data_IF_025971359511
#
_entry.id   IF_025971359511
#
_cell.length_a   1.000
_cell.length_b   1.000
_cell.length_c   1.000
_cell.angle_alpha   90.00
_cell.angle_beta   90.00
_cell.angle_gamma   90.00
#
_symmetry.space_group_name_H-M   'P 1'
#
loop_
_entity.id
_entity.type
_entity.pdbx_description
1 polymer ?
#
# COMPACT_ATOMS: atom_id res chain seq x y z
N UNK A 1 11.31 -25.26 14.57
CA UNK A 1 9.39 -24.66 14.44
C UNK A 1 9.20 -25.08 12.61
N UNK A 2 8.63 -25.48 12.22
CA UNK A 2 8.10 -26.17 11.06
C UNK A 2 8.31 -24.57 10.11
N UNK A 3 8.59 -24.20 9.06
CA UNK A 3 8.00 -23.17 8.67
C UNK A 3 6.96 -23.79 7.42
N UNK A 4 5.51 -23.31 7.67
CA UNK A 4 4.84 -23.60 6.67
C UNK A 4 4.78 -22.96 5.47
N UNK A 5 5.23 -23.94 4.46
CA UNK A 5 5.38 -22.94 3.37
C UNK A 5 3.72 -22.51 2.56
N UNK A 6 4.11 -21.41 2.42
CA UNK A 6 2.71 -20.51 1.87
C UNK A 6 2.98 -20.34 1.05
N UNK A 7 1.50 -21.13 -0.15
CA UNK A 7 1.40 -21.22 -1.18
C UNK A 7 1.61 -19.99 -1.98
N UNK A 8 1.56 -20.35 -3.49
CA UNK A 8 1.71 -19.34 -4.28
C UNK A 8 0.45 -18.48 -4.19
N UNK A 9 -0.83 -19.54 -4.13
CA UNK A 9 -2.27 -18.96 -3.53
C UNK A 9 -2.30 -18.27 -2.69
N UNK A 10 -1.75 -17.97 -1.23
CA UNK A 10 -1.66 -17.13 -0.14
C UNK A 10 -0.70 -16.15 -0.41
N UNK A 11 0.20 -16.24 -1.00
CA UNK A 11 0.97 -15.17 -1.29
C UNK A 11 -0.19 -14.02 -2.03
N UNK A 12 -0.37 -14.57 -3.65
CA UNK A 12 -1.37 -13.59 -3.90
C UNK A 12 -2.51 -12.94 -3.62
N UNK A 13 -3.27 -14.03 -2.39
CA UNK A 13 -4.11 -13.17 -1.43
C UNK A 13 -3.53 -12.19 -0.59
N UNK A 14 -2.48 -12.25 -0.11
CA UNK A 14 -1.54 -11.45 0.90
C UNK A 14 -1.51 -10.36 0.06
N UNK A 15 -0.62 -10.50 -1.50
CA UNK A 15 -0.58 -9.33 -2.37
C UNK A 15 -1.85 -8.42 -3.19
N UNK A 16 -2.62 -9.07 -2.87
CA UNK A 16 -4.19 -8.78 -3.28
C UNK A 16 -4.09 -7.67 -2.13
N UNK A 17 -4.01 -8.15 -1.15
CA UNK A 17 -5.01 -7.27 0.23
C UNK A 17 -4.01 -6.43 0.24
N UNK A 18 -2.58 -6.40 0.07
CA UNK A 18 -1.86 -5.44 -0.11
C UNK A 18 -2.71 -4.05 -0.56
N UNK A 19 -2.51 -4.35 -1.73
CA UNK A 19 -3.34 -3.58 -3.54
C UNK A 19 -4.62 -2.93 -2.67
N UNK A 20 -5.61 -3.43 -2.03
CA UNK A 20 -5.99 -3.20 -1.61
C UNK A 20 -6.42 -2.30 -0.50
N UNK A 21 -5.05 -2.12 0.29
CA UNK A 21 -4.82 -1.74 1.89
C UNK A 21 -4.43 -0.11 0.81
N UNK A 22 -3.41 -0.39 0.25
CA UNK A 22 -2.70 0.86 -0.45
C UNK A 22 -4.03 1.82 -1.59
N UNK A 23 -4.73 1.18 -2.07
CA UNK A 23 -6.13 2.13 -2.38
C UNK A 23 -6.63 2.81 -1.95
N UNK A 24 -7.00 2.12 -0.93
CA UNK A 24 -7.89 2.67 0.50
C UNK A 24 -6.93 3.46 1.34
N UNK A 25 -5.99 3.61 1.37
CA UNK A 25 -5.01 4.54 2.04
C UNK A 25 -4.59 5.58 0.97
N UNK A 26 -4.57 5.60 -0.45
CA UNK A 26 -4.81 6.81 -1.36
C UNK A 26 -5.54 7.55 -1.13
N UNK A 27 -6.97 7.03 -0.76
CA UNK A 27 -8.66 7.72 -1.21
C UNK A 27 -8.58 8.07 0.48
N UNK A 28 -8.12 7.67 1.29
CA UNK A 28 -8.20 8.08 2.85
C UNK A 28 -6.91 9.71 2.62
N UNK A 29 -6.30 9.48 2.15
CA UNK A 29 -5.25 10.61 2.00
C UNK A 29 -5.53 11.68 0.83
N UNK A 30 -6.24 11.36 0.42
CA UNK A 30 -6.43 12.58 -0.97
C UNK A 30 -7.96 12.97 -0.60
N UNK A 31 -8.83 12.02 -0.58
CA UNK A 31 -10.45 13.33 -0.35
C UNK A 31 -10.46 13.11 1.49
N UNK A 32 -10.25 12.20 2.31
CA UNK A 32 -11.06 12.52 3.41
C UNK A 32 -10.77 13.32 4.64
N UNK A 33 -9.20 12.69 4.95
CA UNK A 33 -8.12 13.69 4.79
C UNK A 33 -7.75 15.20 4.68
N UNK A 34 -7.91 15.58 3.42
CA UNK A 34 -7.31 17.00 3.10
C UNK A 34 -8.88 17.44 3.80
N UNK A 35 -10.09 17.11 3.93
CA UNK A 35 -11.02 17.88 4.06
C UNK A 35 -11.32 18.09 5.41
N UNK A 36 -10.90 16.77 6.05
CA UNK A 36 -10.82 16.88 7.76
C UNK A 36 -10.06 18.19 8.35
N UNK A 37 -8.78 18.56 7.95
CA UNK A 37 -7.51 18.98 7.64
C UNK A 37 -8.27 20.90 8.09
N UNK A 38 -9.40 21.06 7.37
CA UNK A 38 -9.83 22.28 7.16
C UNK A 38 -10.37 22.73 8.69
N UNK A 39 -11.35 21.48 9.14
CA UNK A 39 -12.13 21.86 10.19
C UNK A 39 -11.28 21.55 11.82
N UNK A 40 -9.88 21.31 11.72
CA UNK A 40 -9.34 21.20 12.75
C UNK A 40 -9.06 22.25 13.65
N UNK A 41 -9.09 23.17 13.49
CA UNK A 41 -8.42 24.21 13.77
C UNK A 41 -7.08 24.62 13.76
N UNK A 42 -6.38 23.61 12.93
CA UNK A 42 -5.03 23.99 12.64
C UNK A 42 -4.42 25.38 11.93
N UNK A 43 -3.42 25.83 12.22
CA UNK A 43 -3.08 27.00 11.33
C UNK A 43 -3.34 26.73 10.10
N UNK A 44 -3.01 27.92 9.07
CA UNK A 44 -3.16 27.71 7.87
C UNK A 44 -1.58 26.94 7.22
N UNK A 45 -0.53 27.49 7.65
CA UNK A 45 0.55 26.56 7.73
C UNK A 45 1.04 25.21 8.19
N UNK A 46 0.31 25.14 9.41
CA UNK A 46 -0.06 23.94 9.33
C UNK A 46 -0.17 22.64 8.86
N UNK A 47 -1.71 23.44 8.26
CA UNK A 47 -2.26 22.47 7.12
C UNK A 47 -1.73 22.34 5.86
N UNK A 48 -1.19 23.75 5.34
CA UNK A 48 -0.49 22.89 4.08
C UNK A 48 0.72 22.48 4.53
N UNK A 49 1.46 21.89 5.59
CA UNK A 49 2.30 21.16 5.64
C UNK A 49 2.04 19.97 6.09
N UNK A 50 0.33 19.60 5.98
CA UNK A 50 -0.21 18.06 6.61
C UNK A 50 -0.92 17.83 5.37
N UNK A 51 -1.15 18.69 4.10
CA UNK A 51 -1.57 18.32 3.01
C UNK A 51 -0.32 17.95 2.01
N UNK A 52 0.45 18.50 1.90
CA UNK A 52 1.89 17.89 1.23
C UNK A 52 2.43 16.37 1.45
N UNK A 53 2.21 16.20 3.33
CA UNK A 53 2.78 14.88 3.94
C UNK A 53 1.49 13.83 3.48
N UNK A 54 0.41 14.12 3.31
CA UNK A 54 -0.94 13.42 3.08
C UNK A 54 -0.64 13.08 1.49
N UNK A 55 -0.55 14.13 0.31
CA UNK A 55 0.39 14.12 -0.90
C UNK A 55 1.25 12.91 -1.40
N UNK A 56 2.37 13.77 -0.30
CA UNK A 56 3.37 12.36 -0.72
C UNK A 56 2.76 10.81 -0.22
N UNK A 57 2.66 10.56 0.58
CA UNK A 57 2.25 9.10 0.97
C UNK A 57 1.20 8.88 0.18
N UNK A 58 0.08 9.93 -0.50
CA UNK A 58 -0.49 9.06 -1.70
C UNK A 58 -0.19 8.74 -2.88
N UNK A 59 1.20 9.33 -2.98
CA UNK A 59 2.18 9.23 -4.46
C UNK A 59 3.22 8.10 -3.90
N UNK A 60 3.39 7.69 -2.63
CA UNK A 60 4.31 6.31 -2.52
C UNK A 60 3.53 5.18 -2.68
N UNK A 61 1.85 5.06 -1.98
CA UNK A 61 0.83 4.64 -1.90
C UNK A 61 1.13 3.91 -3.15
N UNK A 62 0.40 4.78 -4.69
CA UNK A 62 0.61 4.38 -5.78
C UNK A 62 1.66 3.62 -6.58
N UNK A 63 3.20 4.31 -5.81
CA UNK A 63 4.40 3.35 -6.27
C UNK A 63 3.92 1.98 -6.00
N UNK A 64 4.32 1.77 -4.33
CA UNK A 64 3.73 0.08 -3.74
C UNK A 64 2.82 -0.38 -4.58
N UNK A 65 2.09 0.35 -4.72
CA UNK A 65 0.47 -0.72 -5.78
C UNK A 65 1.23 -0.84 -7.06
N UNK A 66 1.84 -0.01 -7.45
CA UNK A 66 2.72 -0.94 -8.74
C UNK A 66 3.43 -2.17 -8.44
N UNK A 67 4.27 -1.57 -8.08
CA UNK A 67 5.49 -2.38 -7.29
C UNK A 67 4.86 -4.08 -7.35
N UNK A 68 3.44 -3.95 -6.48
CA UNK A 68 2.78 -5.33 -6.15
C UNK A 68 2.08 -5.95 -7.16
N UNK A 69 1.81 -5.02 -7.99
CA UNK A 69 1.09 -6.04 -9.38
C UNK A 69 2.53 -6.39 -9.54
N UNK A 70 3.53 -6.13 -10.21
CA UNK A 70 4.49 -6.68 -11.26
C UNK A 70 4.99 -7.52 -10.40
N UNK A 71 5.12 -8.16 -8.87
CA UNK A 71 5.11 -9.17 -8.08
C UNK A 71 4.22 -10.17 -8.71
N UNK A 72 2.81 -9.82 -8.30
CA UNK A 72 1.93 -10.60 -8.74
C UNK A 72 1.45 -11.34 -10.41
N UNK A 73 2.24 -10.87 -11.00
CA UNK A 73 3.10 -10.57 -12.81
C UNK A 73 3.91 -12.03 -13.15
N UNK A 74 5.11 -11.60 -12.07
CA UNK A 74 6.08 -12.30 -11.92
C UNK A 74 5.24 -14.22 -10.55
N UNK A 75 4.69 -13.96 -9.71
CA UNK A 75 4.10 -15.31 -9.26
C UNK A 75 3.60 -15.90 -10.20
N UNK A 76 2.12 -15.31 -11.18
CA UNK A 76 1.94 -16.00 -11.69
C UNK A 76 2.43 -16.33 -13.16
N UNK A 77 3.10 -15.73 -13.91
CA UNK A 77 4.08 -16.88 -15.03
C UNK A 77 5.04 -17.09 -14.53
N UNK A 78 5.87 -17.54 -13.32
CA UNK A 78 6.66 -18.35 -13.20
C UNK A 78 6.29 -19.45 -12.57
N UNK A 79 4.63 -19.94 -12.11
CA UNK A 79 4.60 -21.24 -11.91
C UNK A 79 5.15 -21.63 -11.03
N UNK A 80 5.94 -21.38 -9.98
CA UNK A 80 6.96 -21.90 -8.79
C UNK A 80 6.22 -20.97 -7.37
N UNK A 81 6.32 -22.13 -6.41
CA UNK A 81 6.07 -21.98 -5.03
C UNK A 81 7.28 -20.98 -4.52
N UNK A 82 6.71 -19.85 -3.84
CA UNK A 82 7.67 -18.82 -3.08
C UNK A 82 7.86 -18.95 -1.78
N UNK A 83 9.18 -19.76 -1.33
CA UNK A 83 9.70 -19.97 -0.25
C UNK A 83 10.52 -18.72 0.33
N UNK A 84 9.79 -18.42 1.81
CA UNK A 84 10.83 -16.73 1.84
C UNK A 84 12.34 -17.52 2.10
N UNK A 85 12.84 -16.95 1.60
CA UNK A 85 14.57 -16.60 1.98
C UNK A 85 14.75 -16.21 3.08
N UNK A 86 15.35 -17.36 4.14
CA UNK A 86 15.73 -16.74 5.18
C UNK A 86 17.13 -15.36 5.05
N UNK A 87 16.69 -14.24 5.60
CA UNK A 87 17.64 -12.73 5.53
C UNK A 87 18.50 -13.03 7.39
#
# INVERSE_FOLDING_TARGET
MSLSSITSKDLLGRLQNAIYLEETGIALYTKHLANTLFFSGFSASKRLRMQEILALLASESKGHEAALYNVIEFVNSSGLDVYPREF
#
